data_IF_280996446186
#
_entry.id   IF_280996446186
#
_cell.length_a   1.000
_cell.length_b   1.000
_cell.length_c   1.000
_cell.angle_alpha   90.00
_cell.angle_beta   90.00
_cell.angle_gamma   90.00
#
_symmetry.space_group_name_H-M   'P 1'
#
loop_
_entity.id
_entity.type
_entity.pdbx_description
1 polymer ?
#
# COMPACT_ATOMS: atom_id res chain seq x y z
N UNK A 1 -64.18 -5.15 62.78
CA UNK A 1 -64.53 -3.82 63.27
C UNK A 1 -62.89 -2.90 62.95
N UNK A 2 -62.59 -1.73 62.95
CA UNK A 2 -61.93 -0.53 62.70
C UNK A 2 -60.83 -0.71 64.22
N UNK A 3 -59.90 -0.42 64.25
CA UNK A 3 -58.76 0.68 63.69
C UNK A 3 -57.95 1.58 64.64
N UNK A 4 -57.04 1.92 63.99
CA UNK A 4 -55.83 3.33 64.05
C UNK A 4 -54.98 2.95 65.54
N UNK A 5 -53.77 3.36 65.54
CA UNK A 5 -52.92 4.73 65.71
C UNK A 5 -52.51 4.92 66.81
N UNK A 6 -50.88 4.58 66.56
CA UNK A 6 -49.21 5.16 66.94
C UNK A 6 -49.24 5.90 67.85
N UNK A 7 -48.13 5.75 68.82
CA UNK A 7 -47.06 6.69 69.35
C UNK A 7 -46.03 5.89 70.10
N UNK A 8 -45.41 6.21 69.54
CA UNK A 8 -43.88 6.84 69.89
C UNK A 8 -43.05 6.99 70.73
N UNK A 9 -41.68 6.56 71.22
CA UNK A 9 -40.15 6.19 71.79
C UNK A 9 -40.79 6.32 72.87
N UNK A 10 -39.19 5.18 73.94
CA UNK A 10 -38.06 5.84 73.40
C UNK A 10 -37.25 4.81 75.03
N UNK A 11 -36.71 4.76 74.44
CA UNK A 11 -34.73 3.95 74.74
C UNK A 11 -34.84 2.90 76.15
N UNK A 12 -34.38 1.93 75.81
CA UNK A 12 -32.90 1.59 76.31
C UNK A 12 -32.47 0.12 76.37
N UNK A 13 -31.07 0.03 76.27
CA UNK A 13 -30.51 -1.29 75.48
C UNK A 13 -30.71 -2.69 76.32
N UNK A 14 -30.66 -3.61 75.78
CA UNK A 14 -29.88 -4.40 75.99
C UNK A 14 -29.57 -5.37 74.67
N UNK A 15 -28.32 -5.96 74.24
CA UNK A 15 -28.06 -6.84 73.65
C UNK A 15 -28.67 -8.15 72.22
N UNK A 16 -27.49 -7.89 71.70
CA UNK A 16 -27.49 -9.52 70.11
C UNK A 16 -28.30 -9.00 69.25
N UNK A 17 -27.49 -8.98 68.00
CA UNK A 17 -27.10 -9.24 66.68
C UNK A 17 -27.29 -8.14 65.53
N UNK A 18 -25.86 -8.44 65.07
CA UNK A 18 -25.59 -7.74 63.60
C UNK A 18 -26.42 -8.50 62.32
N UNK A 19 -27.24 -7.90 61.80
CA UNK A 19 -27.44 -9.12 60.46
C UNK A 19 -26.44 -9.70 59.08
N UNK A 20 -26.34 -10.94 58.85
CA UNK A 20 -25.80 -11.59 57.80
C UNK A 20 -25.79 -10.70 56.51
N UNK A 21 -24.67 -9.74 56.26
CA UNK A 21 -24.06 -9.75 55.22
C UNK A 21 -23.34 -10.61 54.35
N UNK A 22 -24.70 -11.68 53.70
CA UNK A 22 -24.16 -12.38 52.32
C UNK A 22 -22.67 -11.96 51.72
N UNK A 23 -21.33 -11.60 52.02
CA UNK A 23 -20.37 -11.96 51.23
C UNK A 23 -20.69 -13.22 50.37
N UNK A 24 -21.07 -13.11 49.17
CA UNK A 24 -21.13 -14.34 48.27
C UNK A 24 -19.87 -14.93 48.19
N UNK A 25 -19.04 -16.07 49.02
CA UNK A 25 -17.93 -16.53 48.49
C UNK A 25 -17.94 -17.00 47.34
N UNK A 26 -17.31 -17.26 46.06
CA UNK A 26 -16.79 -17.75 44.84
C UNK A 26 -16.81 -18.94 44.94
N UNK A 27 -18.40 -19.95 44.96
CA UNK A 27 -18.65 -21.18 44.55
C UNK A 27 -17.36 -22.19 44.09
N UNK A 28 -17.11 -22.96 44.66
CA UNK A 28 -15.92 -24.29 44.18
C UNK A 28 -16.19 -24.10 43.09
N UNK A 29 -17.33 -24.57 42.85
CA UNK A 29 -17.50 -24.63 41.50
C UNK A 29 -17.64 -23.48 40.29
N UNK A 30 -17.40 -22.53 40.33
CA UNK A 30 -16.87 -21.27 39.32
C UNK A 30 -15.64 -21.07 39.31
N UNK A 31 -14.88 -21.62 40.47
CA UNK A 31 -13.19 -21.61 40.05
C UNK A 31 -12.65 -23.04 39.81
N UNK A 32 -13.40 -23.96 39.91
CA UNK A 32 -13.45 -24.97 39.00
C UNK A 32 -13.78 -24.98 37.13
N UNK A 33 -14.55 -24.34 37.34
CA UNK A 33 -15.12 -24.25 36.14
C UNK A 33 -14.43 -23.30 35.10
N UNK A 34 -13.82 -22.02 35.76
CA UNK A 34 -13.21 -21.19 35.38
C UNK A 34 -11.50 -21.82 34.50
N UNK A 35 -10.99 -22.34 35.84
CA UNK A 35 -10.01 -23.64 35.33
C UNK A 35 -9.97 -24.97 34.23
N UNK A 36 -11.01 -25.45 34.04
CA UNK A 36 -11.65 -26.43 33.36
C UNK A 36 -11.44 -25.84 32.17
N UNK A 37 -12.34 -24.44 32.32
CA UNK A 37 -12.38 -23.92 30.82
C UNK A 37 -10.68 -22.71 30.32
N UNK A 38 -10.21 -22.57 30.87
CA UNK A 38 -8.97 -22.15 30.96
C UNK A 38 -7.80 -23.62 30.09
N UNK A 39 -8.22 -24.55 31.16
CA UNK A 39 -7.76 -25.66 30.77
C UNK A 39 -8.17 -26.14 29.38
N UNK A 40 -8.89 -26.32 28.94
CA UNK A 40 -9.73 -26.15 27.43
C UNK A 40 -9.25 -25.92 26.47
N UNK A 41 -9.11 -24.29 26.75
CA UNK A 41 -8.61 -23.60 25.54
C UNK A 41 -6.73 -23.33 25.35
N UNK A 42 -6.03 -23.81 26.57
CA UNK A 42 -5.10 -23.90 26.55
C UNK A 42 -4.73 -25.23 25.95
N UNK A 43 -5.20 -26.33 25.81
CA UNK A 43 -5.32 -27.23 25.00
C UNK A 43 -5.40 -27.34 23.76
N UNK A 44 -7.07 -26.34 23.62
CA UNK A 44 -7.43 -25.90 21.76
C UNK A 44 -6.09 -25.21 21.55
N UNK A 45 -5.21 -24.22 21.75
CA UNK A 45 -4.32 -23.56 21.25
C UNK A 45 -3.06 -24.24 21.19
N UNK A 46 -2.22 -25.12 22.17
CA UNK A 46 -1.56 -26.46 21.92
C UNK A 46 -1.79 -27.20 20.76
N UNK A 47 -3.08 -27.42 20.43
CA UNK A 47 -3.63 -28.44 19.67
C UNK A 47 -3.42 -27.90 18.13
N UNK A 48 -3.79 -26.43 18.41
CA UNK A 48 -3.83 -25.95 17.11
C UNK A 48 -2.46 -25.60 16.55
N UNK A 49 -1.80 -25.16 17.15
CA UNK A 49 -0.10 -24.91 16.75
C UNK A 49 0.77 -25.78 16.25
N UNK A 50 0.53 -27.05 16.20
CA UNK A 50 1.18 -27.75 15.17
C UNK A 50 0.76 -27.64 14.03
N UNK A 51 -0.35 -27.06 13.66
CA UNK A 51 -1.21 -26.81 12.50
C UNK A 51 -1.14 -25.46 12.17
N UNK A 52 -1.05 -24.74 12.86
CA UNK A 52 -1.03 -23.21 12.33
C UNK A 52 0.85 -22.70 12.27
N UNK A 53 1.62 -23.72 12.84
CA UNK A 53 3.30 -24.12 12.75
C UNK A 53 3.64 -24.61 11.36
N UNK A 54 2.61 -25.32 11.10
CA UNK A 54 2.83 -26.09 9.31
C UNK A 54 2.10 -25.15 8.17
N UNK A 55 0.92 -24.50 8.60
CA UNK A 55 0.95 -23.61 7.73
C UNK A 55 1.71 -22.12 7.55
N UNK A 56 1.72 -21.59 8.65
CA UNK A 56 3.19 -20.73 8.86
C UNK A 56 4.30 -21.28 8.18
N UNK A 57 4.23 -22.32 8.19
CA UNK A 57 6.25 -22.91 7.84
C UNK A 57 5.48 -23.17 6.35
N UNK A 58 4.91 -24.16 5.69
CA UNK A 58 4.49 -23.86 4.39
C UNK A 58 4.91 -22.45 3.62
N UNK A 59 3.42 -21.62 3.94
CA UNK A 59 3.71 -20.21 3.49
C UNK A 59 5.18 -19.50 3.12
N UNK A 60 5.98 -19.50 4.46
CA UNK A 60 7.30 -19.38 4.41
C UNK A 60 7.93 -19.59 3.38
N UNK A 61 7.95 -20.78 3.79
CA UNK A 61 8.26 -21.92 2.56
C UNK A 61 8.60 -21.98 1.27
N UNK A 62 7.21 -21.52 0.28
CA UNK A 62 6.51 -21.63 -0.70
C UNK A 62 7.09 -19.98 -1.06
N UNK A 63 6.84 -18.91 -0.05
CA UNK A 63 7.70 -17.66 -0.46
C UNK A 63 9.31 -17.31 -0.29
N UNK A 64 9.42 -18.06 0.20
CA UNK A 64 11.44 -17.62 0.42
C UNK A 64 11.59 -19.03 -0.48
N UNK A 65 10.74 -20.16 -0.65
CA UNK A 65 11.48 -21.54 -1.83
C UNK A 65 11.18 -20.99 -3.15
N UNK A 66 9.99 -20.02 -3.46
CA UNK A 66 10.04 -19.62 -4.38
C UNK A 66 11.29 -18.40 -4.85
N UNK A 67 11.34 -17.35 -4.10
CA UNK A 67 12.69 -16.69 -3.59
C UNK A 67 13.83 -16.57 -3.82
N UNK A 68 14.42 -17.64 -3.83
CA UNK A 68 15.67 -18.52 -3.30
C UNK A 68 16.01 -18.96 -4.40
N UNK A 69 15.35 -19.73 -5.52
CA UNK A 69 15.65 -20.39 -6.06
C UNK A 69 16.32 -19.56 -7.57
N UNK A 70 15.73 -18.35 -7.62
CA UNK A 70 15.99 -16.96 -8.18
C UNK A 70 16.95 -16.82 -8.42
N UNK A 71 17.78 -16.89 -7.28
CA UNK A 71 18.58 -16.01 -6.82
C UNK A 71 19.86 -16.83 -7.04
N UNK A 72 20.19 -18.15 -6.75
CA UNK A 72 21.36 -19.00 -6.62
C UNK A 72 21.92 -19.44 -8.10
N UNK A 73 21.39 -18.80 -9.18
CA UNK A 73 22.19 -19.04 -10.77
C UNK A 73 23.40 -18.03 -11.29
N UNK A 74 24.40 -18.75 -10.50
CA UNK A 74 25.55 -18.06 -11.26
C UNK A 74 26.21 -17.33 -12.52
N UNK A 75 25.88 -15.90 -12.41
CA UNK A 75 26.61 -16.03 -13.98
C UNK A 75 27.42 -16.69 -14.87
N UNK A 76 27.54 -17.28 -15.33
CA UNK A 76 28.33 -17.60 -16.88
C UNK A 76 28.42 -17.26 -17.91
N UNK A 77 29.12 -15.80 -17.77
CA UNK A 77 29.17 -15.63 -19.08
C UNK A 77 27.84 -16.03 -20.30
N UNK A 78 27.01 -15.29 -20.28
CA UNK A 78 25.90 -15.40 -21.09
C UNK A 78 25.76 -14.34 -22.44
N UNK A 79 26.11 -14.25 -23.47
CA UNK A 79 25.66 -13.05 -24.61
C UNK A 79 24.37 -12.51 -24.34
N UNK A 80 24.31 -10.99 -24.25
CA UNK A 80 23.07 -10.02 -24.07
C UNK A 80 21.97 -10.43 -24.84
N UNK A 81 21.47 -11.68 -24.21
CA UNK A 81 19.88 -11.86 -25.16
C UNK A 81 18.51 -11.47 -24.26
N UNK A 82 18.13 -10.71 -24.17
CA UNK A 82 16.63 -10.45 -23.78
C UNK A 82 16.22 -11.93 -23.25
N UNK A 83 16.40 -12.01 -21.89
CA UNK A 83 15.50 -12.86 -20.74
C UNK A 83 14.43 -11.60 -20.52
N UNK A 84 13.33 -11.50 -20.52
CA UNK A 84 12.61 -10.76 -20.09
C UNK A 84 12.36 -11.04 -18.17
N UNK A 85 12.85 -9.79 -18.10
CA UNK A 85 12.72 -9.51 -16.22
C UNK A 85 11.37 -10.36 -15.95
N UNK A 86 11.24 -11.36 -14.47
CA UNK A 86 10.67 -11.49 -13.91
C UNK A 86 9.74 -11.04 -13.69
N UNK A 87 10.24 -9.51 -13.24
CA UNK A 87 10.31 -8.18 -11.80
C UNK A 87 9.16 -7.16 -12.72
N UNK A 88 8.60 -6.06 -12.46
CA UNK A 88 8.10 -4.84 -12.81
C UNK A 88 7.22 -4.07 -11.67
N UNK A 89 7.62 -2.91 -11.95
CA UNK A 89 6.85 -2.01 -11.16
C UNK A 89 5.44 -2.15 -11.75
N UNK A 90 4.63 -1.63 -10.91
CA UNK A 90 2.99 -1.39 -10.89
C UNK A 90 2.37 -0.05 -10.11
N UNK A 91 1.96 0.65 -10.82
CA UNK A 91 1.51 1.91 -10.49
C UNK A 91 -0.04 0.42 -9.40
N UNK A 92 -0.45 1.39 -8.15
CA UNK A 92 -1.00 0.32 -7.39
C UNK A 92 -2.52 0.84 -7.74
N UNK A 93 -3.01 2.44 -8.05
CA UNK A 93 -3.69 3.15 -8.02
C UNK A 93 -3.72 4.30 -9.36
N UNK A 94 -4.56 4.67 -9.54
CA UNK A 94 -5.16 5.20 -10.83
C UNK A 94 -5.07 6.84 -10.55
N UNK A 95 -4.40 7.85 -11.31
CA UNK A 95 -4.43 9.13 -11.29
C UNK A 95 -5.80 9.66 -11.57
N UNK A 96 -6.11 10.83 -10.40
CA UNK A 96 -7.09 11.05 -10.54
C UNK A 96 -7.01 12.38 -11.50
N UNK A 97 -8.11 12.27 -12.54
CA UNK A 97 -8.14 14.03 -13.71
C UNK A 97 -9.65 14.02 -13.59
N UNK A 98 -9.33 15.72 -14.08
CA UNK A 98 -8.75 16.39 -15.06
C UNK A 98 -7.16 16.65 -14.04
N UNK A 99 -5.80 16.73 -14.49
CA UNK A 99 -4.31 17.53 -14.35
C UNK A 99 -4.28 18.81 -14.73
N UNK A 100 -4.09 19.72 -13.75
CA UNK A 100 -3.63 21.24 -14.14
C UNK A 100 -2.08 21.16 -13.71
N UNK A 101 -1.39 22.25 -14.69
CA UNK A 101 -0.42 22.84 -13.81
C UNK A 101 -0.12 23.52 -12.65
N UNK A 102 0.75 23.33 -11.86
CA UNK A 102 0.74 23.47 -10.73
C UNK A 102 -0.06 22.83 -9.57
N UNK A 103 -1.27 21.97 -10.13
CA UNK A 103 -1.80 21.36 -8.99
C UNK A 103 -1.30 19.83 -8.78
N UNK A 104 -1.37 19.63 -7.80
CA UNK A 104 -1.03 18.04 -7.11
C UNK A 104 -1.58 16.56 -7.55
N UNK A 105 -0.46 15.67 -8.07
CA UNK A 105 -1.22 14.84 -8.58
C UNK A 105 -1.73 13.88 -7.86
N UNK A 106 -2.86 13.76 -7.54
CA UNK A 106 -3.64 12.24 -6.67
C UNK A 106 -4.12 11.30 -7.20
N UNK A 107 -4.69 10.21 -6.65
CA UNK A 107 -4.65 8.85 -6.90
C UNK A 107 -6.82 9.18 -6.98
N UNK A 108 -7.56 8.67 -7.72
CA UNK A 108 -8.80 8.64 -7.54
C UNK A 108 -9.55 8.52 -6.10
N UNK A 109 -8.77 7.79 -5.77
CA UNK A 109 -9.35 7.21 -4.06
C UNK A 109 -8.96 7.94 -3.36
N UNK A 110 -8.17 9.46 -3.54
CA UNK A 110 -7.78 10.63 -2.71
C UNK A 110 -6.57 9.90 -1.77
N UNK A 111 -5.60 8.87 -1.85
CA UNK A 111 -4.25 8.56 -1.35
C UNK A 111 -3.32 8.85 -2.22
N UNK A 112 -2.27 9.02 -1.77
CA UNK A 112 -0.84 9.10 -2.24
C UNK A 112 -0.98 7.89 -3.32
N UNK A 113 -0.24 8.63 -4.48
CA UNK A 113 -0.07 7.29 -5.55
C UNK A 113 0.98 6.27 -5.12
N UNK A 114 0.66 5.15 -5.55
CA UNK A 114 1.81 3.98 -5.04
C UNK A 114 2.43 3.53 -5.90
N UNK A 115 3.82 2.43 -5.86
CA UNK A 115 4.29 2.13 -6.76
C UNK A 115 4.49 0.59 -6.03
N UNK A 116 4.45 -0.58 -6.68
CA UNK A 116 4.81 -2.14 -6.30
C UNK A 116 5.67 -3.04 -7.16
N UNK A 117 6.05 -3.35 -6.68
CA UNK A 117 7.00 -5.07 -7.39
C UNK A 117 6.31 -5.91 -7.58
N UNK A 118 5.73 -6.24 -9.13
CA UNK A 118 5.25 -7.85 -8.69
C UNK A 118 6.03 -8.45 -10.07
N UNK A 119 5.70 -9.88 -9.78
CA UNK A 119 6.11 -11.01 -10.65
C UNK A 119 5.29 -10.51 -11.99
N UNK A 120 5.55 -10.90 -13.12
CA UNK A 120 4.78 -10.97 -14.13
C UNK A 120 4.31 -12.52 -14.59
N UNK A 121 4.59 -13.13 -13.61
CA UNK A 121 4.24 -14.72 -13.83
C UNK A 121 2.65 -14.48 -12.70
N UNK A 122 2.57 -13.43 -11.84
CA UNK A 122 1.50 -13.12 -10.69
C UNK A 122 1.83 -11.61 -10.49
N UNK A 123 0.75 -10.96 -10.96
CA UNK A 123 0.70 -9.68 -11.02
C UNK A 123 -0.09 -8.81 -10.26
N UNK A 124 -0.40 -9.59 -9.41
CA UNK A 124 -1.44 -9.14 -8.29
C UNK A 124 -0.81 -9.27 -6.61
N UNK A 125 -0.07 -10.31 -6.51
CA UNK A 125 0.50 -10.20 -6.05
C UNK A 125 2.20 -9.68 -5.51
N UNK A 126 2.41 -8.41 -4.39
CA UNK A 126 3.35 -7.72 -4.34
C UNK A 126 4.60 -8.49 -4.03
N UNK A 127 5.57 -8.42 -4.40
CA UNK A 127 6.88 -9.03 -4.03
C UNK A 127 7.88 -8.50 -3.64
N UNK A 128 8.24 -9.08 -2.15
CA UNK A 128 9.02 -8.33 -0.63
C UNK A 128 10.68 -8.40 -1.46
N UNK A 129 11.08 -7.02 -1.53
CA UNK A 129 12.18 -6.97 -1.98
C UNK A 129 13.11 -7.19 -1.18
N UNK A 130 14.73 -7.56 -0.71
CA UNK A 130 15.53 -8.16 0.14
C UNK A 130 16.18 -6.92 0.28
N UNK A 131 16.26 -6.09 -0.32
CA UNK A 131 17.21 -5.00 -0.03
C UNK A 131 16.37 -3.47 -0.99
N UNK A 132 16.29 -2.42 0.12
CA UNK A 132 16.04 -0.86 -0.48
C UNK A 132 16.27 -1.33 -1.92
N UNK A 133 15.67 -0.41 -2.84
CA UNK A 133 16.02 0.24 -4.34
C UNK A 133 14.82 1.43 -4.15
N UNK A 134 16.25 2.38 -4.95
CA UNK A 134 15.42 3.56 -5.61
C UNK A 134 14.69 3.83 -6.60
N UNK A 135 13.81 4.56 -6.45
CA UNK A 135 13.10 4.57 -7.79
C UNK A 135 12.90 5.96 -8.17
N UNK A 136 12.78 6.71 -9.34
CA UNK A 136 13.10 7.77 -10.39
C UNK A 136 11.53 7.96 -10.96
N UNK A 137 10.89 8.98 -10.83
CA UNK A 137 9.38 9.47 -11.55
C UNK A 137 10.16 10.19 -12.59
N UNK A 138 9.28 9.93 -13.82
CA UNK A 138 9.90 10.66 -15.22
C UNK A 138 8.77 11.10 -15.89
N UNK A 139 8.71 12.20 -16.73
CA UNK A 139 7.46 12.02 -17.68
C UNK A 139 7.85 11.12 -18.83
N UNK A 140 7.28 10.26 -19.33
CA UNK A 140 6.99 9.68 -21.09
C UNK A 140 5.83 10.70 -21.78
N UNK A 141 6.64 10.25 -22.95
CA UNK A 141 5.29 10.84 -24.25
C UNK A 141 4.14 9.77 -24.46
N UNK A 142 3.31 10.48 -24.86
CA UNK A 142 1.70 9.97 -24.22
C UNK A 142 1.54 8.77 -25.50
N UNK A 143 2.50 8.70 -26.86
CA UNK A 143 2.54 8.12 -27.70
C UNK A 143 3.23 7.15 -27.57
N UNK A 144 3.89 6.99 -26.28
CA UNK A 144 5.05 5.57 -26.11
C UNK A 144 3.65 4.49 -25.55
N UNK A 145 4.02 2.91 -25.38
CA UNK A 145 5.07 2.81 -26.22
C UNK A 145 3.67 2.76 -28.12
N UNK A 146 4.60 2.53 -28.70
CA UNK A 146 4.25 3.13 -30.00
C UNK A 146 3.40 1.67 -30.47
N UNK A 147 1.87 1.73 -31.22
CA UNK A 147 0.77 1.01 -31.25
C UNK A 147 0.84 -0.28 -30.34
N UNK A 148 0.11 -1.37 -30.24
CA UNK A 148 -0.70 -2.38 -29.30
C UNK A 148 0.62 -2.93 -28.30
N UNK A 149 1.97 -2.67 -28.48
CA UNK A 149 3.01 -3.37 -27.83
C UNK A 149 2.77 -3.08 -26.58
N UNK A 150 2.77 -3.93 -25.22
CA UNK A 150 2.72 -3.73 -23.78
C UNK A 150 4.39 -3.67 -23.29
N UNK A 151 5.53 -4.53 -24.50
CA UNK A 151 6.47 -4.24 -23.87
C UNK A 151 7.93 -3.48 -25.34
N UNK A 152 8.57 -3.00 -24.08
CA UNK A 152 9.62 -2.43 -24.71
C UNK A 152 10.90 -2.28 -23.57
N UNK A 153 11.97 -1.73 -24.35
CA UNK A 153 13.51 -2.12 -23.57
C UNK A 153 13.58 -0.65 -22.67
N UNK A 154 14.34 -0.97 -21.80
CA UNK A 154 14.95 0.25 -20.89
C UNK A 154 15.46 1.13 -22.20
N UNK A 155 16.20 0.90 -23.00
CA UNK A 155 16.66 2.09 -24.20
C UNK A 155 15.46 2.80 -24.66
N UNK A 156 14.18 2.13 -25.03
CA UNK A 156 13.16 2.75 -25.83
C UNK A 156 12.96 3.78 -24.55
N UNK A 157 12.82 2.97 -23.44
CA UNK A 157 11.50 4.09 -22.27
C UNK A 157 12.56 5.29 -21.84
N UNK A 158 13.79 4.98 -21.95
CA UNK A 158 14.59 6.56 -21.97
C UNK A 158 14.50 7.34 -22.90
N UNK A 159 14.65 6.50 -23.98
CA UNK A 159 14.24 7.57 -25.39
C UNK A 159 13.04 8.22 -25.68
N UNK A 160 12.21 7.57 -24.87
CA UNK A 160 10.87 8.60 -24.67
C UNK A 160 10.65 9.37 -23.45
N UNK A 161 11.59 9.68 -22.84
CA UNK A 161 11.20 10.62 -21.98
C UNK A 161 11.22 12.04 -22.16
N UNK A 162 10.14 13.00 -21.59
CA UNK A 162 9.65 13.97 -22.13
C UNK A 162 11.09 14.68 -21.39
N UNK A 163 11.80 15.63 -21.79
CA UNK A 163 11.72 16.90 -21.17
C UNK A 163 11.36 17.80 -21.38
N UNK A 164 11.80 19.07 -20.10
CA UNK A 164 11.13 20.80 -20.41
C UNK A 164 11.58 21.41 -21.69
N UNK A 165 10.67 22.30 -21.75
CA UNK A 165 11.20 23.37 -23.01
C UNK A 165 12.39 24.09 -22.30
N UNK A 166 13.27 24.39 -23.46
CA UNK A 166 14.74 24.96 -23.28
C UNK A 166 14.24 26.32 -22.65
N UNK A 167 14.90 26.86 -21.62
CA UNK A 167 14.49 27.26 -20.30
C UNK A 167 13.50 27.68 -19.50
N UNK A 168 12.52 26.91 -19.54
CA UNK A 168 11.49 26.51 -18.41
C UNK A 168 12.27 25.79 -17.36
N UNK A 169 11.54 25.68 -16.13
CA UNK A 169 11.48 24.95 -14.88
C UNK A 169 11.36 23.40 -15.77
N UNK A 170 11.76 22.36 -14.57
CA UNK A 170 11.49 20.85 -14.71
C UNK A 170 10.10 20.76 -15.55
N UNK A 171 9.89 19.73 -15.59
CA UNK A 171 8.58 19.43 -16.17
C UNK A 171 7.80 18.57 -15.33
N UNK A 172 8.08 18.16 -14.79
CA UNK A 172 7.89 17.47 -13.04
C UNK A 172 8.24 18.23 -12.19
N UNK A 173 7.78 18.90 -11.32
CA UNK A 173 8.88 18.62 -9.98
C UNK A 173 7.56 18.16 -8.64
N UNK A 174 8.58 18.60 -7.73
CA UNK A 174 8.16 17.78 -6.40
C UNK A 174 9.14 16.30 -5.72
N UNK A 175 8.57 15.18 -5.12
CA UNK A 175 9.47 14.28 -5.12
C UNK A 175 9.26 13.61 -6.03
N UNK A 176 10.55 13.54 -6.70
CA UNK A 176 10.83 12.49 -8.08
C UNK A 176 11.60 11.30 -7.89
N UNK A 177 12.89 11.07 -6.52
CA UNK A 177 13.07 10.10 -6.09
C UNK A 177 12.71 9.80 -5.35
N UNK A 178 11.89 8.14 -4.93
CA UNK A 178 11.76 7.58 -3.97
C UNK A 178 12.65 6.28 -4.01
N UNK A 179 12.36 5.64 -1.82
CA UNK A 179 13.24 4.56 -2.10
C UNK A 179 11.98 3.63 -1.44
N UNK A 180 12.41 2.64 -2.41
CA UNK A 180 11.15 1.46 -2.41
C UNK A 180 11.77 0.63 -1.03
N UNK A 181 10.71 0.14 -0.38
CA UNK A 181 11.36 -0.86 0.71
C UNK A 181 10.26 -1.81 0.49
N UNK A 182 10.34 -2.88 0.63
CA UNK A 182 9.73 -4.49 0.79
C UNK A 182 8.58 -4.48 -0.40
N UNK A 183 9.21 -4.24 -1.51
CA UNK A 183 8.11 -3.77 -2.71
C UNK A 183 7.34 -2.84 -2.70
N UNK A 184 7.08 -2.07 -1.87
CA UNK A 184 6.23 -1.34 -2.09
C UNK A 184 6.94 0.82 -1.74
N UNK A 185 6.34 1.58 -2.35
CA UNK A 185 7.17 2.91 -2.55
C UNK A 185 5.55 4.31 -2.42
N UNK A 186 5.31 4.41 -1.68
CA UNK A 186 4.49 5.70 -1.66
C UNK A 186 5.31 6.88 -2.28
N UNK A 187 4.20 7.52 -3.51
CA UNK A 187 4.94 8.82 -3.91
C UNK A 187 4.05 9.58 -2.98
N UNK A 188 5.50 10.89 -2.66
CA UNK A 188 4.69 12.54 -2.23
C UNK A 188 3.89 13.28 -3.18
N UNK A 189 4.44 14.43 -3.04
CA UNK A 189 3.31 15.29 -4.30
C UNK A 189 4.50 15.65 -5.04
N UNK A 190 4.26 15.45 -6.61
CA UNK A 190 4.24 16.11 -7.74
C UNK A 190 3.40 16.68 -8.77
N UNK A 191 3.96 17.69 -9.18
CA UNK A 191 2.96 18.91 -10.13
C UNK A 191 3.88 19.09 -11.41
N UNK A 192 3.19 18.85 -12.36
CA UNK A 192 3.52 19.61 -13.69
C UNK A 192 3.49 21.00 -13.64
N UNK A 193 4.69 21.27 -14.17
CA UNK A 193 5.18 22.95 -14.32
C UNK A 193 4.61 23.21 -15.61
N UNK A 194 4.28 22.39 -17.14
CA UNK A 194 4.05 22.81 -18.15
C UNK A 194 2.41 22.12 -18.80
N UNK A 195 1.79 22.57 -19.19
CA UNK A 195 0.82 21.89 -19.99
C UNK A 195 0.96 20.84 -20.79
N UNK A 196 -0.10 19.64 -21.34
CA UNK A 196 0.96 18.75 -22.54
C UNK A 196 0.75 18.64 -23.92
N UNK A 197 -0.19 20.51 -24.24
CA UNK A 197 -0.24 21.06 -25.72
C UNK A 197 1.18 21.44 -26.62
N UNK A 198 2.03 21.34 -25.78
CA UNK A 198 3.49 21.91 -26.56
C UNK A 198 4.01 20.58 -27.45
N UNK A 199 3.80 19.64 -27.09
CA UNK A 199 4.22 18.16 -27.61
C UNK A 199 3.42 17.72 -28.78
N UNK A 200 3.67 16.58 -29.09
CA UNK A 200 2.96 16.50 -30.67
C UNK A 200 1.66 15.63 -30.17
N UNK A 201 1.91 14.08 -29.32
CA UNK A 201 1.06 13.60 -28.63
C UNK A 201 -0.06 14.48 -28.01
N UNK A 202 0.27 15.55 -27.26
CA UNK A 202 -0.58 16.61 -26.45
C UNK A 202 -1.22 15.38 -25.38
N UNK A 203 -0.05 14.47 -24.98
CA UNK A 203 -0.57 13.65 -23.71
C UNK A 203 1.21 13.50 -23.01
N UNK A 204 0.72 13.47 -21.78
CA UNK A 204 1.34 12.76 -21.06
C UNK A 204 1.44 11.76 -20.36
N UNK A 205 2.54 10.86 -19.96
CA UNK A 205 2.48 9.60 -18.91
C UNK A 205 3.16 10.00 -17.86
N UNK A 206 3.06 9.68 -16.43
CA UNK A 206 4.09 9.62 -15.49
C UNK A 206 4.46 8.06 -15.76
N UNK A 207 5.87 8.13 -15.82
CA UNK A 207 6.50 6.94 -15.87
C UNK A 207 7.40 6.55 -14.74
N UNK A 208 7.58 5.41 -14.06
CA UNK A 208 8.88 4.96 -13.25
C UNK A 208 9.72 4.01 -13.18
N UNK A 209 10.99 4.63 -12.93
CA UNK A 209 11.72 3.32 -13.18
C UNK A 209 13.04 3.23 -12.45
N UNK A 210 13.92 2.07 -11.68
CA UNK A 210 14.81 1.82 -11.21
C UNK A 210 16.04 2.69 -11.40
N UNK A 211 16.70 3.67 -10.76
CA UNK A 211 17.79 4.20 -10.75
C UNK A 211 19.00 3.34 -11.15
N UNK A 212 19.53 3.38 -11.92
CA UNK A 212 21.01 2.66 -12.56
C UNK A 212 21.36 2.47 -11.23
N UNK A 213 22.41 1.53 -11.02
CA UNK A 213 23.33 0.92 -9.77
C UNK A 213 22.55 0.63 -8.54
N UNK A 214 21.49 1.36 -8.12
CA UNK A 214 20.65 1.45 -7.30
C UNK A 214 20.00 -0.48 -6.71
N UNK A 215 20.08 -1.06 -7.77
CA UNK A 215 19.55 -2.78 -7.95
C UNK A 215 20.98 -3.83 -7.92
N UNK A 216 20.48 -4.73 -7.93
CA UNK A 216 21.91 -5.92 -7.90
C UNK A 216 21.91 -6.48 -9.47
N UNK A 217 22.02 -7.37 -9.85
CA UNK A 217 21.99 -8.04 -11.00
C UNK A 217 20.23 -8.17 -11.27
N UNK A 218 19.58 -8.40 -10.65
CA UNK A 218 17.89 -8.18 -10.86
C UNK A 218 17.31 -7.05 -12.04
N UNK A 219 16.78 -7.39 -13.08
CA UNK A 219 16.28 -6.45 -13.62
C UNK A 219 15.12 -6.07 -12.91
N UNK A 220 14.77 -4.98 -13.06
CA UNK A 220 13.47 -4.71 -13.06
C UNK A 220 12.38 -4.15 -14.09
N UNK A 221 12.10 -4.25 -14.63
CA UNK A 221 10.49 -3.17 -15.72
C UNK A 221 10.09 -2.35 -15.20
N UNK A 222 10.45 -1.19 -15.84
CA UNK A 222 9.93 -0.07 -15.62
C UNK A 222 8.51 0.25 -15.64
N UNK A 223 7.46 1.06 -15.36
CA UNK A 223 6.12 1.04 -15.04
C UNK A 223 5.40 2.99 -15.82
N UNK A 224 3.93 2.62 -16.38
CA UNK A 224 3.81 4.12 -16.78
C UNK A 224 2.52 3.80 -16.45
N UNK A 225 1.76 4.78 -16.38
CA UNK A 225 0.64 5.09 -16.20
C UNK A 225 -0.54 5.04 -17.75
N UNK A 226 -1.77 5.13 -17.37
CA UNK A 226 -2.14 5.41 -18.99
C UNK A 226 -2.35 6.99 -19.16
N UNK A 227 -2.13 7.37 -20.93
CA UNK A 227 -1.86 8.54 -21.19
C UNK A 227 -3.23 9.68 -20.61
N UNK A 228 -2.77 11.17 -20.62
CA UNK A 228 -3.51 11.75 -20.17
C UNK A 228 -3.25 13.34 -20.30
N UNK A 229 -4.05 14.01 -20.79
CA UNK A 229 -3.78 15.89 -20.84
C UNK A 229 -3.65 16.44 -19.63
N UNK A 230 -2.44 17.07 -19.63
CA UNK A 230 -2.40 18.03 -18.63
C UNK A 230 -2.38 19.60 -19.02
N UNK A 231 -3.34 20.38 -18.35
CA UNK A 231 -4.30 21.32 -19.07
C UNK A 231 -3.37 22.56 -18.04
N UNK A 232 -3.65 23.56 -18.80
CA UNK A 232 -2.80 24.96 -17.97
C UNK A 232 -3.79 25.38 -16.76
N UNK A 233 -3.30 26.07 -15.78
CA UNK A 233 -4.13 26.00 -14.47
C UNK A 233 -5.02 27.38 -14.85
N UNK A 234 -5.12 28.05 -15.43
CA UNK A 234 -5.80 28.97 -15.89
C UNK A 234 -7.39 27.87 -16.58
N UNK A 235 -7.39 27.45 -17.05
CA UNK A 235 -8.54 26.59 -17.14
C UNK A 235 -9.15 25.94 -15.62
N UNK A 236 -8.84 25.74 -14.78
CA UNK A 236 -9.33 25.28 -13.40
C UNK A 236 -10.78 25.66 -12.55
N UNK A 237 -10.45 27.20 -13.05
CA UNK A 237 -11.73 27.33 -12.59
C UNK A 237 -12.93 27.08 -13.18
N UNK A 238 -13.22 27.15 -14.25
CA UNK A 238 -14.12 26.90 -14.83
C UNK A 238 -14.44 25.40 -14.97
N UNK A 239 -13.27 24.03 -14.64
CA UNK A 239 -14.04 23.07 -14.43
C UNK A 239 -14.85 22.81 -13.08
N UNK A 240 -14.52 23.57 -12.25
CA UNK A 240 -14.79 23.46 -10.66
C UNK A 240 -16.27 24.01 -10.94
N UNK A 241 -16.26 25.25 -11.68
CA UNK A 241 -17.81 25.86 -11.55
C UNK A 241 -18.65 24.76 -12.31
N UNK A 242 -18.61 23.87 -13.20
CA UNK A 242 -19.41 22.97 -14.26
C UNK A 242 -19.23 21.76 -13.25
N UNK A 243 -18.55 21.29 -12.73
CA UNK A 243 -18.74 20.08 -11.59
C UNK A 243 -19.64 20.49 -10.27
N UNK A 244 -19.91 21.44 -9.91
CA UNK A 244 -20.53 21.72 -8.95
C UNK A 244 -21.92 22.04 -9.31
N UNK A 245 -22.14 22.26 -10.34
CA UNK A 245 -23.88 22.30 -10.88
C UNK A 245 -24.32 21.02 -11.48
N UNK A 246 -24.04 20.00 -11.18
CA UNK A 246 -24.27 18.49 -11.44
C UNK A 246 -24.29 17.85 -9.61
#
# INVERSE_FOLDING_TARGET
MAAKRYFNESESNEDQKPEKKMKSRPSFASVIGEVVMVNSLQNLFSALEPLLRRVVKEEVEHVLGRNTRSLLRSPSLRIQALEPSSLKLKFSNKLSLPIFTGSKIGSCDNSPLQILVVDNANPNVPIILPQPIKIEIVVVDGDFPKGDRETWTSEEFNNNIVKERTGRRPLLTGELNVTMRDGFAPIGDIEFTDNSSWIRSRKFRVGVRVVPGSNGDVRICEAMTEPFIVKDHRGECKYLAYSNEI
#
